data_IF_758698141132
#
_entry.id   IF_758698141132
#
_cell.length_a   1.000
_cell.length_b   1.000
_cell.length_c   1.000
_cell.angle_alpha   90.00
_cell.angle_beta   90.00
_cell.angle_gamma   90.00
#
_symmetry.space_group_name_H-M   'P 1'
#
loop_
_entity.id
_entity.type
_entity.pdbx_description
1 polymer ?
#
# COMPACT_ATOMS: atom_id res chain seq x y z
N UNK A 1 13.48 -17.35 -8.48
CA UNK A 1 13.51 -16.82 -7.00
C UNK A 1 12.74 -15.92 -7.27
N UNK A 2 11.99 -14.84 -6.75
CA UNK A 2 10.88 -13.60 -6.75
C UNK A 2 11.65 -12.87 -5.48
N UNK A 3 11.54 -11.59 -5.81
CA UNK A 3 11.87 -10.92 -4.47
C UNK A 3 11.15 -10.81 -3.21
N UNK A 4 11.36 -10.44 -2.15
CA UNK A 4 10.71 -10.31 -0.81
C UNK A 4 10.84 -9.02 -0.64
N UNK A 5 9.63 -8.01 -0.75
CA UNK A 5 9.64 -5.98 -0.30
C UNK A 5 8.91 -6.56 0.83
N UNK A 6 9.33 -5.36 1.74
CA UNK A 6 9.12 -5.50 3.14
C UNK A 6 8.31 -3.96 3.05
N UNK A 7 7.07 -3.85 3.66
CA UNK A 7 6.37 -2.88 4.19
C UNK A 7 6.13 -2.97 5.72
N UNK A 8 6.25 -1.85 6.21
CA UNK A 8 5.35 -1.42 7.86
C UNK A 8 5.79 -0.52 8.67
N UNK A 9 4.21 -0.15 9.53
CA UNK A 9 4.78 0.62 10.27
C UNK A 9 5.34 0.66 11.77
N UNK A 10 6.58 0.22 11.75
CA UNK A 10 7.09 -0.63 12.96
C UNK A 10 8.78 0.47 13.32
N UNK A 11 8.85 1.47 11.62
CA UNK A 11 9.95 2.37 11.83
C UNK A 11 11.07 1.20 12.13
N UNK A 12 12.25 1.55 12.12
CA UNK A 12 14.15 1.30 12.40
C UNK A 12 14.43 1.59 13.29
N UNK A 13 14.03 2.06 14.55
CA UNK A 13 14.62 2.31 15.62
C UNK A 13 14.80 0.94 16.74
N UNK A 14 14.15 -0.23 16.19
CA UNK A 14 14.51 -0.98 17.50
C UNK A 14 14.87 -2.55 16.52
N UNK A 15 14.64 -3.16 16.94
CA UNK A 15 14.86 -5.13 16.21
C UNK A 15 13.36 -5.54 15.91
N UNK A 16 12.29 -4.74 15.67
CA UNK A 16 11.52 -5.62 14.28
C UNK A 16 11.16 -5.90 13.32
N UNK A 17 11.88 -5.15 12.35
CA UNK A 17 12.41 -4.95 11.10
C UNK A 17 14.01 -6.20 11.09
N UNK A 18 14.69 -5.89 11.91
CA UNK A 18 15.60 -7.18 11.94
C UNK A 18 14.96 -8.07 11.84
N UNK A 19 14.53 -8.28 12.71
CA UNK A 19 13.87 -9.72 13.35
C UNK A 19 13.10 -10.11 11.61
N UNK A 20 12.76 -9.54 11.18
CA UNK A 20 11.50 -10.08 9.58
C UNK A 20 12.67 -10.71 8.94
N UNK A 21 13.54 -9.45 8.73
CA UNK A 21 14.86 -10.39 7.95
C UNK A 21 15.17 -11.49 7.80
N UNK A 22 15.66 -11.67 9.82
CA UNK A 22 16.49 -12.27 9.83
C UNK A 22 15.15 -13.61 9.96
N UNK A 23 14.03 -13.92 10.06
CA UNK A 23 12.86 -14.56 9.35
C UNK A 23 13.22 -15.48 8.41
N UNK A 24 13.08 -14.27 7.30
CA UNK A 24 13.48 -14.85 5.62
C UNK A 24 14.75 -15.14 5.39
N UNK A 25 15.63 -14.62 5.79
CA UNK A 25 17.09 -15.10 5.41
C UNK A 25 16.89 -16.73 6.01
N UNK A 26 16.22 -17.11 7.32
CA UNK A 26 16.31 -18.19 8.16
C UNK A 26 15.09 -19.38 6.88
N UNK A 27 14.64 -18.61 6.01
CA UNK A 27 13.54 -19.30 5.00
C UNK A 27 14.84 -19.98 4.15
N UNK A 28 15.53 -18.45 3.88
CA UNK A 28 16.16 -19.16 2.35
C UNK A 28 17.22 -18.33 2.15
N UNK A 29 18.54 -18.25 2.81
CA UNK A 29 19.80 -17.31 2.64
C UNK A 29 19.88 -16.58 1.07
N UNK A 30 19.67 -17.02 0.10
CA UNK A 30 19.81 -16.77 -1.07
C UNK A 30 18.42 -15.07 -1.32
N UNK A 31 17.43 -15.22 -0.51
CA UNK A 31 16.38 -14.74 -0.70
C UNK A 31 16.79 -12.74 -0.79
N UNK A 32 16.62 -12.18 -2.30
CA UNK A 32 16.58 -10.58 -2.51
C UNK A 32 15.65 -9.88 -1.54
N UNK A 33 16.11 -9.38 -0.38
CA UNK A 33 15.12 -8.58 0.57
C UNK A 33 15.12 -7.43 0.01
N UNK A 34 14.31 -6.22 0.01
CA UNK A 34 14.16 -5.01 -0.40
C UNK A 34 12.61 -4.17 0.56
N UNK A 35 13.15 -3.14 0.94
CA UNK A 35 11.49 -2.58 1.07
C UNK A 35 10.94 -1.32 0.74
N UNK A 36 9.65 -1.29 0.44
CA UNK A 36 8.64 -0.39 0.58
C UNK A 36 9.55 1.27 1.32
N UNK A 37 9.22 0.92 2.59
CA UNK A 37 9.12 1.59 4.05
C UNK A 37 8.95 1.02 4.83
N UNK A 38 9.30 1.52 6.22
CA UNK A 38 9.56 0.75 7.34
C UNK A 38 8.42 2.06 8.39
N UNK A 39 8.20 3.12 7.25
CA UNK A 39 8.21 4.22 8.42
C UNK A 39 6.60 4.58 7.58
N UNK A 40 5.73 3.82 7.76
CA UNK A 40 4.18 4.13 7.74
C UNK A 40 4.10 4.65 9.02
N UNK A 41 3.48 5.99 8.86
CA UNK A 41 2.79 6.22 9.90
C UNK A 41 1.99 5.31 11.12
N UNK A 42 2.50 4.88 12.66
CA UNK A 42 1.98 4.12 13.34
C UNK A 42 0.20 3.68 12.79
N UNK A 43 -0.37 2.54 12.83
CA UNK A 43 -1.60 2.26 12.39
C UNK A 43 -2.46 3.22 11.23
N UNK A 44 -1.52 3.70 10.88
CA UNK A 44 -2.15 4.52 9.42
C UNK A 44 -2.31 3.16 8.05
N UNK A 45 -3.40 2.67 8.20
CA UNK A 45 -3.85 1.41 7.29
C UNK A 45 -4.34 2.49 5.59
N UNK A 46 -4.35 3.41 5.50
CA UNK A 46 -4.67 4.18 4.66
C UNK A 46 -3.16 4.75 3.66
N UNK A 47 -2.76 4.90 4.36
CA UNK A 47 -0.68 5.64 3.95
C UNK A 47 -0.50 4.09 3.71
N UNK A 48 -0.59 2.71 4.56
CA UNK A 48 -0.04 1.89 4.20
C UNK A 48 -0.60 1.38 3.02
N UNK A 49 -1.61 1.47 2.70
CA UNK A 49 -2.28 0.92 1.32
C UNK A 49 -1.79 1.53 0.04
N UNK A 50 -1.51 2.79 0.15
CA UNK A 50 -1.34 3.56 -0.97
C UNK A 50 0.40 3.54 -1.18
N UNK A 51 1.08 4.10 0.06
CA UNK A 51 2.35 3.36 -0.46
C UNK A 51 2.67 2.12 -0.97
N UNK A 52 2.17 1.08 -1.00
CA UNK A 52 1.95 -0.51 -1.72
C UNK A 52 1.43 -0.13 -2.97
N UNK A 53 0.45 0.32 -3.06
CA UNK A 53 0.02 0.92 -4.41
C UNK A 53 1.10 1.57 -5.13
N UNK A 54 1.51 2.38 -4.97
CA UNK A 54 2.84 3.14 -5.53
C UNK A 54 3.66 3.02 -6.66
N UNK A 55 4.02 1.85 -5.34
CA UNK A 55 5.19 0.85 -5.60
C UNK A 55 5.43 -0.46 -6.77
N UNK A 56 3.83 -0.95 -6.65
CA UNK A 56 3.69 -2.24 -7.14
C UNK A 56 3.91 -2.82 -8.95
N UNK A 57 3.71 -1.68 -9.75
CA UNK A 57 4.05 -1.57 -11.50
C UNK A 57 5.72 -1.58 -11.51
N UNK A 58 6.11 -1.13 -10.63
CA UNK A 58 8.40 -0.58 -10.89
C UNK A 58 8.46 -2.48 -10.33
N UNK A 59 7.86 -3.33 -9.52
CA UNK A 59 8.46 -4.51 -9.17
C UNK A 59 8.11 -5.35 -11.02
N UNK A 60 8.87 -6.73 -10.65
CA UNK A 60 8.78 -8.14 -12.13
C UNK A 60 7.31 -8.31 -11.16
N UNK A 61 6.63 -9.08 -12.02
CA UNK A 61 5.36 -10.35 -11.70
C UNK A 61 6.02 -11.19 -10.90
N UNK A 62 5.17 -11.99 -10.13
CA UNK A 62 5.77 -12.72 -8.95
C UNK A 62 6.40 -12.16 -8.01
N UNK A 63 7.29 -10.87 -7.85
CA UNK A 63 7.44 -10.19 -6.50
C UNK A 63 6.46 -10.41 -5.98
N UNK A 64 6.91 -11.01 -4.44
CA UNK A 64 6.51 -10.81 -3.00
C UNK A 64 5.93 -9.87 -2.05
N UNK A 65 4.85 -9.20 -1.82
CA UNK A 65 5.17 -8.34 -1.11
C UNK A 65 4.61 -8.77 0.53
N UNK A 66 5.22 -8.01 1.80
CA UNK A 66 4.05 -8.00 2.80
C UNK A 66 4.44 -6.76 3.74
N UNK A 67 3.19 -6.33 3.88
CA UNK A 67 2.34 -5.16 3.78
C UNK A 67 1.80 -5.57 6.02
N UNK A 68 2.93 -5.07 6.62
CA UNK A 68 1.92 -5.04 7.92
C UNK A 68 1.91 -3.80 8.81
N UNK A 69 0.57 -3.28 8.35
CA UNK A 69 0.01 -2.05 9.21
C UNK A 69 -1.00 -2.66 9.90
N UNK A 70 -0.83 -3.02 10.93
CA UNK A 70 -2.27 -3.70 12.39
C UNK A 70 -2.46 -3.21 13.48
N UNK A 71 -3.66 -2.13 13.53
CA UNK A 71 -3.69 -2.16 14.84
C UNK A 71 -4.30 -3.45 15.47
N UNK A 72 -5.27 -4.13 14.58
CA UNK A 72 -5.85 -5.39 15.13
C UNK A 72 -5.21 -6.34 15.26
N UNK A 73 -3.79 -6.80 15.45
CA UNK A 73 -2.98 -7.36 15.53
C UNK A 73 -3.36 -8.69 16.84
N UNK A 74 -3.54 -9.76 16.54
CA UNK A 74 -4.30 -10.78 17.85
C UNK A 74 -6.38 -10.58 17.85
N UNK A 75 -6.70 -9.70 16.98
CA UNK A 75 -8.44 -9.67 16.98
C UNK A 75 -8.47 -10.73 16.15
N UNK A 76 -9.66 -10.87 15.98
CA UNK A 76 -10.55 -12.14 14.63
C UNK A 76 -10.40 -11.72 13.35
N UNK A 77 -9.55 -10.73 13.17
CA UNK A 77 -9.03 -10.28 11.67
C UNK A 77 -8.32 -11.00 10.47
N UNK A 78 -8.78 -11.17 9.95
CA UNK A 78 -8.08 -12.31 8.92
C UNK A 78 -6.22 -12.16 8.35
N UNK A 79 -5.90 -13.25 8.38
CA UNK A 79 -4.13 -13.02 7.91
C UNK A 79 -4.60 -13.67 6.32
N UNK A 80 -3.80 -12.91 6.11
CA UNK A 80 -4.34 -13.08 4.17
C UNK A 80 -2.38 -13.41 3.39
N UNK A 81 -3.49 -13.88 1.94
CA UNK A 81 -2.52 -13.52 0.94
C UNK A 81 -3.54 -13.20 -0.05
N UNK A 82 -2.78 -12.14 -0.72
CA UNK A 82 -4.10 -12.06 -2.39
C UNK A 82 -2.77 -12.19 -3.80
N UNK A 83 -3.25 -12.23 -4.58
CA UNK A 83 -2.66 -12.42 -5.97
C UNK A 83 -3.60 -11.19 -6.91
N UNK A 84 -3.06 -10.10 -7.29
CA UNK A 84 -3.15 -9.03 -8.05
C UNK A 84 -3.07 -9.61 -9.31
N UNK A 85 -3.74 -8.60 -10.32
CA UNK A 85 -4.75 -8.59 -11.84
C UNK A 85 -2.93 -8.45 -12.39
N UNK A 86 -2.15 -8.40 -11.79
CA UNK A 86 -0.37 -8.30 -12.36
C UNK A 86 0.32 -8.95 -11.81
N UNK A 87 -0.04 -10.33 -11.31
CA UNK A 87 0.63 -11.04 -10.71
C UNK A 87 1.73 -11.24 -9.76
N UNK A 88 1.41 -10.42 -8.99
CA UNK A 88 2.14 -9.44 -7.78
C UNK A 88 1.29 -10.82 -6.49
N UNK A 89 1.76 -11.29 -5.52
CA UNK A 89 1.57 -11.49 -4.33
C UNK A 89 1.54 -10.47 -2.98
N UNK A 90 0.66 -10.67 -2.32
CA UNK A 90 0.60 -9.67 -0.85
C UNK A 90 0.19 -10.27 0.17
N UNK A 91 1.43 -10.67 1.25
CA UNK A 91 0.77 -11.13 2.09
C UNK A 91 0.39 -10.01 3.56
N UNK A 92 -0.59 -9.73 4.34
CA UNK A 92 -1.15 -8.73 5.11
C UNK A 92 -2.26 -9.05 5.63
N UNK A 93 -3.08 -8.45 6.72
CA UNK A 93 -3.68 -8.22 7.35
C UNK A 93 -4.83 -8.12 6.50
N UNK A 94 -5.94 -8.87 6.36
CA UNK A 94 -7.30 -8.27 5.75
C UNK A 94 -8.05 -7.19 7.00
N UNK A 95 -7.67 -6.02 6.70
CA UNK A 95 -7.87 -4.51 7.65
C UNK A 95 -8.32 -3.53 6.68
N UNK A 96 -7.88 -3.57 5.59
CA UNK A 96 -7.86 -2.83 4.33
C UNK A 96 -6.37 -2.10 3.94
N UNK A 97 -5.82 -2.41 4.38
CA UNK A 97 -4.02 -2.39 3.56
C UNK A 97 -4.40 -2.67 1.76
N UNK A 98 -5.55 -3.43 1.79
CA UNK A 98 -5.53 -4.08 -0.09
C UNK A 98 -6.28 -3.20 -0.90
N UNK A 99 -6.66 -1.91 -0.14
CA UNK A 99 -7.56 -1.06 -0.59
C UNK A 99 -7.36 -0.60 -1.81
N UNK A 100 -6.45 0.25 -1.89
CA UNK A 100 -6.05 1.03 -3.29
C UNK A 100 -5.18 -0.41 -4.13
N UNK A 101 -4.38 -0.91 -3.80
CA UNK A 101 -4.13 -2.52 -4.53
C UNK A 101 -5.10 -2.75 -5.41
N UNK A 102 -6.49 -3.26 -4.65
CA UNK A 102 -7.48 -3.58 -5.14
C UNK A 102 -8.32 -2.58 -6.78
N UNK A 103 -8.36 -1.36 -5.90
CA UNK A 103 -8.24 -0.13 -6.92
C UNK A 103 -8.23 -0.01 -8.16
N UNK A 104 -6.60 0.19 -8.39
CA UNK A 104 -6.00 0.43 -9.06
C UNK A 104 -5.06 -1.23 -10.10
N UNK A 105 -5.23 -1.84 -9.32
CA UNK A 105 -4.45 -2.96 -10.31
C UNK A 105 -5.17 -4.22 -10.18
N UNK A 106 -6.56 -3.94 -9.27
CA UNK A 106 -7.30 -5.33 -8.96
C UNK A 106 -6.87 -6.39 -7.83
N UNK A 107 -7.43 -7.36 -7.41
CA UNK A 107 -6.92 -8.38 -6.79
C UNK A 107 -8.41 -9.49 -7.22
N UNK A 108 -7.33 -10.43 -7.86
CA UNK A 108 -8.04 -11.70 -8.80
C UNK A 108 -8.17 -13.28 -7.81
N UNK A 109 -7.45 -13.22 -6.77
CA UNK A 109 -7.43 -14.08 -6.05
C UNK A 109 -6.94 -14.45 -4.23
N UNK A 110 -7.98 -14.66 -3.41
CA UNK A 110 -7.15 -14.08 -1.71
C UNK A 110 -7.66 -15.40 -1.00
N UNK A 111 -6.65 -15.69 -0.38
CA UNK A 111 -6.09 -16.91 0.32
C UNK A 111 -5.95 -16.48 2.46
N UNK A 112 -6.52 -17.16 2.83
CA UNK A 112 -6.60 -17.24 4.21
C UNK A 112 -5.54 -18.27 4.86
N UNK A 113 -4.43 -17.14 5.36
CA UNK A 113 -2.86 -18.42 6.04
C UNK A 113 -3.42 -19.06 6.90
N UNK A 114 -3.27 -20.66 6.59
CA UNK A 114 -3.24 -21.43 7.20
C UNK A 114 -2.18 -21.62 8.40
N UNK A 115 -2.32 -20.89 9.44
CA UNK A 115 -1.05 -20.55 10.48
C UNK A 115 -0.47 -21.73 11.09
N UNK A 116 -1.45 -22.82 10.83
CA UNK A 116 -0.61 -24.43 11.38
C UNK A 116 0.61 -24.48 10.47
N UNK A 117 0.71 -24.15 9.26
CA UNK A 117 1.29 -24.34 8.13
C UNK A 117 2.60 -23.09 8.20
N UNK A 118 1.94 -22.08 8.24
CA UNK A 118 2.73 -20.41 7.47
C UNK A 118 2.81 -19.88 8.85
N UNK A 119 2.88 -20.51 10.07
CA UNK A 119 3.79 -19.80 11.02
C UNK A 119 4.96 -20.41 11.58
N UNK A 120 6.09 -19.31 11.94
CA UNK A 120 7.28 -19.57 11.94
C UNK A 120 7.10 -20.82 13.22
N UNK A 121 7.79 -21.65 13.62
CA UNK A 121 8.14 -23.05 14.19
C UNK A 121 8.45 -22.59 15.68
N UNK A 122 7.55 -22.81 16.52
CA UNK A 122 7.81 -22.44 17.99
C UNK A 122 7.40 -20.36 18.57
N UNK A 123 6.38 -20.83 17.64
CA UNK A 123 6.05 -18.90 17.76
C UNK A 123 4.49 -18.97 17.90
N UNK A 124 3.93 -20.37 18.63
CA UNK A 124 2.54 -20.35 18.94
C UNK A 124 2.02 -19.60 19.82
N UNK A 125 2.85 -19.13 21.00
CA UNK A 125 2.82 -18.51 21.95
C UNK A 125 2.89 -17.08 21.99
N UNK A 126 3.26 -16.34 20.74
CA UNK A 126 3.52 -15.49 20.38
C UNK A 126 2.01 -14.60 19.48
N UNK A 127 1.11 -13.77 19.85
CA UNK A 127 0.21 -13.22 19.85
C UNK A 127 0.25 -11.83 19.53
N UNK A 128 1.62 -10.68 19.72
CA UNK A 128 1.70 -9.56 19.39
C UNK A 128 2.69 -9.40 18.04
N UNK A 129 2.78 -10.24 17.38
CA UNK A 129 3.85 -10.42 16.36
C UNK A 129 3.87 -10.47 14.89
N UNK A 130 2.45 -10.59 14.35
CA UNK A 130 2.35 -11.45 13.20
C UNK A 130 2.82 -11.17 12.01
N UNK A 131 3.80 -9.77 11.98
CA UNK A 131 4.75 -9.51 11.17
C UNK A 131 5.73 -10.34 10.89
N UNK A 132 6.55 -10.62 11.73
CA UNK A 132 7.49 -11.73 12.17
C UNK A 132 7.19 -12.90 12.18
N UNK A 133 6.16 -13.61 12.33
CA UNK A 133 6.03 -14.65 12.74
C UNK A 133 5.08 -15.30 11.78
N UNK A 134 4.46 -14.90 10.84
CA UNK A 134 3.14 -14.97 10.36
C UNK A 134 3.50 -14.17 9.11
N UNK A 135 3.94 -13.06 8.44
CA UNK A 135 3.84 -12.36 7.33
C UNK A 135 5.40 -12.26 6.74
N UNK A 136 6.14 -12.25 7.21
CA UNK A 136 7.75 -12.60 6.73
C UNK A 136 7.56 -13.67 6.37
N UNK A 137 7.52 -15.00 7.13
CA UNK A 137 7.87 -16.06 6.96
C UNK A 137 6.88 -16.77 5.99
N UNK A 138 5.36 -16.47 5.63
CA UNK A 138 4.95 -16.85 4.73
C UNK A 138 4.87 -15.84 3.35
N UNK A 139 5.90 -14.91 3.31
CA UNK A 139 6.01 -13.85 2.15
C UNK A 139 7.25 -14.67 1.49
N UNK A 140 8.69 -14.89 2.93
CA UNK A 140 10.01 -15.68 2.87
C UNK A 140 9.59 -16.94 1.93
N UNK A 141 8.75 -17.62 2.09
CA UNK A 141 8.12 -19.23 1.95
C UNK A 141 8.02 -19.58 0.22
N UNK A 142 7.14 -17.95 0.12
CA UNK A 142 6.45 -17.92 -1.37
C UNK A 142 7.56 -17.15 -2.26
N UNK A 143 8.11 -16.21 -1.51
CA UNK A 143 9.53 -16.05 -2.50
C UNK A 143 10.21 -16.58 -3.04
N UNK A 144 10.56 -17.65 -1.89
CA UNK A 144 11.75 -18.50 -2.29
C UNK A 144 10.87 -19.77 -3.17
N UNK A 145 9.99 -19.92 -3.62
CA UNK A 145 9.03 -20.85 -4.49
C UNK A 145 9.22 -22.57 -3.12
N UNK A 146 9.11 -22.06 -1.89
CA UNK A 146 9.10 -23.08 -0.67
C UNK A 146 7.65 -23.50 -1.01
N UNK A 147 6.87 -22.88 -1.19
CA UNK A 147 5.43 -23.26 -0.82
C UNK A 147 4.48 -22.45 -2.24
N UNK A 148 3.59 -22.50 -2.59
CA UNK A 148 2.31 -22.14 -3.89
C UNK A 148 1.68 -21.17 -3.55
N UNK A 149 1.05 -20.50 -3.68
CA UNK A 149 0.07 -19.74 -3.78
C UNK A 149 -1.35 -20.86 -2.75
N UNK A 150 -1.21 -21.61 -3.80
CA UNK A 150 -2.33 -22.70 -3.81
C UNK A 150 -2.13 -23.04 -1.95
N UNK A 151 -0.89 -23.89 -1.36
CA UNK A 151 -0.69 -24.32 -0.38
C UNK A 151 -0.64 -23.48 0.96
N UNK A 152 -1.11 -21.61 0.78
CA UNK A 152 -1.37 -20.85 1.77
C UNK A 152 -2.51 -21.10 2.95
N UNK A 153 -3.39 -21.71 2.06
CA UNK A 153 -4.53 -22.12 2.94
C UNK A 153 -5.69 -21.84 2.10
N UNK A 154 -7.20 -21.64 2.76
CA UNK A 154 -8.33 -21.84 2.20
C UNK A 154 -8.58 -21.05 1.44
N UNK A 155 -9.08 -20.81 0.12
CA UNK A 155 -9.79 -19.75 -0.43
C UNK A 155 -10.70 -19.09 -0.01
N UNK A 156 -10.68 -17.57 -0.79
CA UNK A 156 -11.82 -16.67 -0.45
C UNK A 156 -11.93 -16.12 -1.53
N UNK A 157 -13.33 -15.50 -1.08
CA UNK A 157 -14.08 -14.63 -2.00
C UNK A 157 -13.49 -13.31 -1.73
N UNK A 158 -12.94 -12.29 -3.40
CA UNK A 158 -12.13 -11.52 -3.19
C UNK A 158 -13.06 -10.40 -3.06
N UNK A 159 -14.11 -10.52 -3.43
CA UNK A 159 -15.56 -9.69 -3.02
C UNK A 159 -15.48 -9.15 -1.13
N UNK A 160 -15.24 -10.34 -0.04
CA UNK A 160 -15.14 -10.17 1.04
C UNK A 160 -13.64 -9.07 1.52
N UNK A 161 -13.07 -8.66 0.70
CA UNK A 161 -11.55 -8.05 1.59
C UNK A 161 -12.51 -6.85 2.00
N UNK A 162 -11.80 -6.50 3.06
CA UNK A 162 -11.92 -5.35 4.02
C UNK A 162 -11.20 -4.04 3.19
N UNK A 163 -12.02 -3.24 3.00
CA UNK A 163 -11.83 -1.78 2.20
C UNK A 163 -12.39 -0.88 2.11
N UNK A 164 -11.31 0.19 2.85
CA UNK A 164 -11.54 1.76 3.14
C UNK A 164 -12.20 2.22 2.34
N UNK A 165 -13.17 3.24 2.74
CA UNK A 165 -13.79 3.98 1.75
C UNK A 165 -12.88 5.04 0.54
N UNK A 166 -13.16 4.74 -0.63
CA UNK A 166 -12.22 5.97 -1.57
C UNK A 166 -13.16 6.56 -2.26
N UNK A 167 -12.77 7.76 -2.25
CA UNK A 167 -13.85 9.07 -2.67
C UNK A 167 -13.17 8.85 -4.42
N UNK A 168 -14.18 8.75 -5.14
CA UNK A 168 -14.26 8.61 -6.57
C UNK A 168 -13.74 9.94 -7.50
N UNK A 169 -12.43 10.51 -7.98
CA UNK A 169 -12.74 11.52 -8.50
C UNK A 169 -13.67 11.68 -9.43
N UNK A 170 -13.84 13.00 -9.24
CA UNK A 170 -15.17 13.88 -10.78
C UNK A 170 -14.92 14.93 -11.22
N UNK A 171 -15.25 14.56 -12.76
CA UNK A 171 -15.46 15.68 -13.01
C UNK A 171 -16.70 16.11 -13.83
N UNK A 172 -17.40 17.19 -12.90
CA UNK A 172 -18.37 18.22 -13.44
C UNK A 172 -18.16 19.68 -13.44
N UNK A 173 -18.32 20.40 -14.34
CA UNK A 173 -19.25 22.06 -14.44
C UNK A 173 -17.55 22.33 -14.15
N UNK A 174 -16.75 21.66 -15.61
CA UNK A 174 -15.26 22.39 -15.55
C UNK A 174 -14.33 22.45 -14.49
N UNK A 175 -14.60 21.44 -13.42
CA UNK A 175 -13.77 21.01 -12.36
C UNK A 175 -13.38 20.12 -12.43
N UNK A 176 -11.95 19.74 -11.58
CA UNK A 176 -12.03 18.50 -11.37
C UNK A 176 -11.81 17.87 -9.94
N UNK A 177 -12.47 17.53 -8.48
CA UNK A 177 -12.49 16.96 -7.73
C UNK A 177 -12.03 15.68 -7.14
N UNK A 178 -11.27 15.57 -6.07
CA UNK A 178 -10.85 14.30 -5.37
C UNK A 178 -9.93 14.66 -3.97
N UNK A 179 -9.50 13.52 -3.55
CA UNK A 179 -9.05 13.90 -2.32
C UNK A 179 -7.53 14.02 -2.36
N UNK A 180 -6.63 13.98 -1.12
CA UNK A 180 -5.86 14.10 -0.59
C UNK A 180 -5.63 12.64 -0.44
N UNK A 181 -4.92 11.76 -1.25
CA UNK A 181 -4.19 10.67 -0.56
C UNK A 181 -3.46 10.62 0.01
N UNK A 182 -2.04 11.12 0.17
CA UNK A 182 -0.90 11.34 0.99
C UNK A 182 -0.26 12.74 1.11
N UNK A 183 0.17 12.84 1.56
CA UNK A 183 1.95 13.47 1.74
C UNK A 183 2.80 13.04 1.47
N UNK A 184 3.46 14.36 0.33
CA UNK A 184 5.00 14.45 0.07
C UNK A 184 5.60 15.35 1.18
N UNK A 185 5.50 14.69 1.91
CA UNK A 185 6.40 15.22 3.27
C UNK A 185 8.01 16.26 3.27
N UNK A 186 8.59 15.60 2.66
CA UNK A 186 10.22 15.99 2.28
C UNK A 186 10.40 16.96 0.99
N UNK A 187 9.22 16.82 -0.11
CA UNK A 187 9.03 18.29 -0.90
C UNK A 187 8.28 19.13 -0.81
N UNK A 188 7.29 18.91 0.03
CA UNK A 188 6.05 19.68 0.59
C UNK A 188 4.79 19.80 -0.87
N UNK A 189 4.89 18.38 -1.33
CA UNK A 189 3.75 18.88 -2.06
C UNK A 189 2.85 17.60 -1.88
N UNK A 190 1.48 17.75 -2.69
CA UNK A 190 0.41 16.70 -2.17
C UNK A 190 -0.21 15.98 -3.35
N UNK A 191 -0.32 15.04 -2.93
CA UNK A 191 -0.92 13.69 -3.65
C UNK A 191 -1.76 13.76 -3.91
N UNK A 192 -2.86 13.89 -5.12
CA UNK A 192 -4.63 13.61 -4.99
C UNK A 192 -4.95 12.35 -5.80
N UNK A 193 -5.71 11.83 -5.37
CA UNK A 193 -6.61 10.58 -6.27
C UNK A 193 -7.34 11.27 -7.44
N UNK A 194 -7.24 12.74 -8.28
CA UNK A 194 -7.30 13.10 -9.72
C UNK A 194 -6.19 12.42 -10.57
N UNK A 195 -6.96 11.28 -11.43
CA UNK A 195 -6.14 10.68 -12.06
C UNK A 195 -5.80 11.67 -13.30
N UNK A 196 -4.58 11.81 -13.95
CA UNK A 196 -4.09 12.15 -14.97
C UNK A 196 -5.39 12.01 -16.47
N UNK A 197 -6.05 10.90 -16.55
CA UNK A 197 -6.99 10.98 -17.56
C UNK A 197 -7.79 11.68 -17.24
N UNK A 198 -8.54 11.83 -16.50
CA UNK A 198 -9.63 12.82 -15.34
C UNK A 198 -9.31 14.05 -15.87
N UNK A 199 -8.03 14.50 -15.47
CA UNK A 199 -7.06 16.06 -15.83
C UNK A 199 -7.42 16.83 -17.08
N UNK A 200 -6.91 15.30 -17.70
CA UNK A 200 -6.80 15.89 -19.07
C UNK A 200 -7.82 16.22 -19.75
N UNK A 201 -9.12 16.07 -19.32
CA UNK A 201 -10.73 16.40 -20.34
C UNK A 201 -10.84 17.17 -19.61
N UNK A 202 -10.47 18.27 -18.54
CA UNK A 202 -10.61 19.82 -19.05
C UNK A 202 -10.10 20.57 -19.83
N UNK A 203 -9.55 19.99 -20.47
CA UNK A 203 -9.24 20.60 -22.03
C UNK A 203 -7.38 21.46 -21.57
N UNK A 204 -7.01 21.73 -20.52
CA UNK A 204 -6.08 22.58 -20.00
C UNK A 204 -5.09 22.44 -20.76
N UNK A 205 -4.26 23.46 -21.32
CA UNK A 205 -3.24 22.72 -22.00
C UNK A 205 -1.60 23.52 -21.61
N UNK A 206 -0.31 23.13 -21.78
CA UNK A 206 0.74 23.61 -21.16
C UNK A 206 0.65 25.06 -21.40
N UNK A 207 1.18 25.86 -19.95
CA UNK A 207 1.00 27.56 -19.61
C UNK A 207 -0.87 27.77 -19.81
N UNK A 208 -1.60 27.26 -19.42
CA UNK A 208 -3.14 27.85 -18.97
C UNK A 208 -2.53 27.98 -17.67
N UNK A 209 -4.11 28.60 -16.88
CA UNK A 209 -3.66 28.71 -15.54
C UNK A 209 -5.11 28.02 -14.93
N UNK A 210 -4.84 27.35 -14.14
CA UNK A 210 -6.09 26.29 -13.50
C UNK A 210 -5.48 26.87 -12.04
N UNK A 211 -7.02 27.16 -11.39
CA UNK A 211 -7.05 27.25 -9.93
C UNK A 211 -7.12 26.10 -9.20
N UNK A 212 -6.34 25.91 -8.17
CA UNK A 212 -6.09 24.99 -7.14
C UNK A 212 -6.93 25.44 -5.94
N UNK A 213 -7.75 24.49 -5.50
CA UNK A 213 -8.31 25.11 -3.98
C UNK A 213 -8.70 23.45 -3.30
N UNK A 214 -8.05 23.72 -1.97
CA UNK A 214 -8.13 22.63 -0.58
C UNK A 214 -8.64 23.07 0.13
N UNK A 215 -9.45 21.60 0.45
CA UNK A 215 -10.42 22.11 1.79
C UNK A 215 -10.65 21.26 2.82
N UNK A 216 -10.64 21.51 3.76
CA UNK A 216 -10.71 21.01 5.12
C UNK A 216 -11.91 20.78 5.32
N UNK A 217 -13.05 19.80 5.33
CA UNK A 217 -14.48 19.50 5.23
C UNK A 217 -14.85 20.67 4.38
N UNK A 218 -15.91 21.23 4.34
CA UNK A 218 -16.80 22.19 3.76
C UNK A 218 -15.60 23.78 3.76
N UNK A 219 -14.37 24.18 4.36
CA UNK A 219 -13.84 25.27 4.27
C UNK A 219 -12.52 25.08 3.37
N UNK A 220 -13.02 26.48 2.57
CA UNK A 220 -10.70 26.38 1.73
C UNK A 220 -10.31 26.47 2.76
N UNK A 221 -9.35 25.90 2.56
CA UNK A 221 -7.90 26.05 3.82
C UNK A 221 -6.65 26.83 2.53
N UNK A 222 -6.96 26.30 1.22
CA UNK A 222 -5.81 26.86 0.55
C UNK A 222 -6.15 27.37 -0.82
N UNK A 223 -6.55 28.31 -1.24
CA UNK A 223 -6.55 28.64 -2.94
C UNK A 223 -5.50 29.72 -3.90
N UNK A 224 -5.05 28.88 -4.80
CA UNK A 224 -4.16 29.10 -5.46
C UNK A 224 -3.95 29.05 -7.15
N UNK A 225 -3.64 30.22 -7.63
CA UNK A 225 -3.80 30.19 -9.74
C UNK A 225 -2.03 29.42 -9.93
N UNK A 226 -2.21 28.11 -10.74
CA UNK A 226 -1.28 27.53 -10.75
C UNK A 226 -1.05 27.67 -12.24
N UNK A 227 0.09 28.16 -12.69
CA UNK A 227 0.23 27.60 -14.36
C UNK A 227 0.70 26.02 -14.56
N UNK A 228 0.10 25.31 -15.95
CA UNK A 228 -0.01 23.70 -15.86
C UNK A 228 1.39 23.79 -16.30
N UNK A 229 2.14 23.17 -16.19
CA UNK A 229 3.80 23.04 -16.60
C UNK A 229 3.29 22.28 -18.16
N UNK A 230 4.15 22.78 -19.07
CA UNK A 230 4.06 22.34 -20.57
C UNK A 230 4.64 20.40 -21.04
N UNK A 231 4.95 20.35 -19.89
CA UNK A 231 5.55 18.29 -19.52
C UNK A 231 4.86 17.91 -18.49
N UNK A 232 3.86 18.55 -17.53
CA UNK A 232 3.89 17.60 -16.83
C UNK A 232 2.76 16.51 -16.21
N UNK A 233 3.19 15.73 -15.50
CA UNK A 233 2.69 14.86 -14.91
C UNK A 233 2.53 15.02 -13.19
N UNK A 234 2.15 17.11 -12.62
CA UNK A 234 1.89 16.83 -11.01
C UNK A 234 2.00 18.40 -11.78
N UNK A 235 0.85 19.56 -10.74
CA UNK A 235 0.73 20.69 -10.58
C UNK A 235 1.43 21.28 -8.87
N UNK A 236 2.03 22.03 -9.25
CA UNK A 236 3.02 22.57 -7.95
C UNK A 236 2.01 24.10 -7.27
N UNK A 237 1.45 23.90 -6.03
CA UNK A 237 0.51 24.91 -5.58
C UNK A 237 1.61 25.57 -4.41
N UNK A 238 2.29 26.76 -4.54
CA UNK A 238 2.42 27.25 -2.84
C UNK A 238 1.87 26.94 -2.13
N UNK A 239 1.97 25.79 -0.75
CA UNK A 239 1.81 25.61 0.46
C UNK A 239 1.52 26.99 0.91
N UNK A 240 0.40 27.02 1.61
CA UNK A 240 0.33 28.15 2.83
C UNK A 240 1.80 28.19 3.65
N UNK A 241 1.97 29.11 4.17
CA UNK A 241 3.01 29.22 5.56
C UNK A 241 2.26 28.42 6.43
N UNK A 242 2.11 27.26 7.02
CA UNK A 242 2.18 26.48 8.12
C UNK A 242 1.10 26.42 8.72
N UNK A 243 -0.21 25.86 8.84
CA UNK A 243 -0.94 25.37 9.84
C UNK A 243 -0.58 24.18 10.29
#
# INVERSE_FOLDING_TARGET
MSALVLQSDFGLDDGAVSAMYGVAVGVDPGLRIHDVTHNIPPYDIWEGSYRLAQVLSYWPEGTVFVSVVDPGVGSDRLSVVARTATGHLVVTPDNGTLTHLDAIFGITELREIDETRHRRPGSEESYTFHGRDIYAFTGARLAAGIAAFEDVGPALDPAALVRLPITEPELADGRVTGTIDTLDVRYGSLWTSIPRTLFAQLGVGPDDRVTVRVRHHDTVVHAAGVRVPGAASALRAPLPPCA
#
